data_IF_097770501909
#
_entry.id   IF_097770501909
#
_cell.length_a   1.000
_cell.length_b   1.000
_cell.length_c   1.000
_cell.angle_alpha   90.00
_cell.angle_beta   90.00
_cell.angle_gamma   90.00
#
_symmetry.space_group_name_H-M   'P 1'
#
loop_
_entity.id
_entity.type
_entity.pdbx_description
1 polymer ?
#
# COMPACT_ATOMS: atom_id res chain seq x y z
N UNK A 1 11.66 -29.48 11.61
CA UNK A 1 12.02 -28.34 11.72
C UNK A 1 10.75 -27.44 11.54
N UNK A 2 10.61 -26.63 12.24
CA UNK A 2 9.05 -25.64 11.59
C UNK A 2 9.09 -24.39 11.10
N UNK A 3 8.99 -23.89 9.89
CA UNK A 3 9.58 -23.18 9.13
C UNK A 3 9.24 -21.78 9.46
N UNK A 4 9.76 -20.75 10.17
CA UNK A 4 8.90 -19.28 10.09
C UNK A 4 8.70 -18.88 8.94
N UNK A 5 7.25 -18.44 8.19
CA UNK A 5 7.09 -18.03 7.64
C UNK A 5 6.60 -16.40 7.89
N UNK A 6 7.71 -15.89 8.15
CA UNK A 6 7.57 -14.68 8.28
C UNK A 6 7.07 -13.47 7.50
N UNK A 7 6.33 -13.59 6.55
CA UNK A 7 5.53 -12.41 5.15
C UNK A 7 4.96 -11.65 5.72
N UNK A 8 6.00 -10.64 6.16
CA UNK A 8 5.19 -9.42 6.07
C UNK A 8 5.13 -8.25 4.94
N UNK A 9 3.77 -9.16 4.60
CA UNK A 9 3.60 -7.93 3.39
C UNK A 9 1.91 -7.57 3.64
N UNK A 10 1.70 -6.52 3.70
CA UNK A 10 0.46 -6.08 3.07
C UNK A 10 -0.66 -5.54 1.87
N UNK A 11 -1.98 -5.98 2.34
CA UNK A 11 -2.64 -5.25 1.07
C UNK A 11 -3.19 -3.72 1.13
N UNK A 12 -3.03 -3.34 -0.10
CA UNK A 12 -3.55 -1.81 -0.44
C UNK A 12 -4.52 -1.78 -1.10
N UNK A 13 -5.56 -0.54 -0.36
CA UNK A 13 -6.15 -0.30 -1.42
C UNK A 13 -6.61 1.39 -1.17
N UNK A 14 -7.21 1.18 -2.43
CA UNK A 14 -7.66 3.09 -2.61
C UNK A 14 -8.81 3.14 -2.56
N UNK A 15 -9.45 4.29 -2.34
CA UNK A 15 -10.59 4.81 -2.43
C UNK A 15 -10.91 5.58 -3.80
N UNK A 16 -11.47 4.49 -4.85
CA UNK A 16 -11.97 5.05 -6.05
C UNK A 16 -13.76 5.17 -6.16
N UNK A 17 -14.09 6.02 -6.93
CA UNK A 17 -15.48 6.13 -7.42
C UNK A 17 -16.38 5.16 -6.85
N UNK A 18 -15.80 3.66 -7.22
CA UNK A 18 -16.86 2.45 -7.17
C UNK A 18 -16.15 2.07 -5.39
N UNK A 19 -15.74 2.86 -4.63
CA UNK A 19 -15.44 2.48 -3.35
C UNK A 19 -13.67 2.15 -3.37
N UNK A 20 -13.46 0.95 -2.58
CA UNK A 20 -12.31 0.39 -2.28
C UNK A 20 -11.60 -0.50 -3.08
N UNK A 21 -10.87 -0.39 -3.90
CA UNK A 21 -10.03 -0.81 -4.90
C UNK A 21 -9.06 -1.61 -4.55
N UNK A 22 -8.70 -2.65 -4.55
CA UNK A 22 -6.74 -3.11 -4.24
C UNK A 22 -6.32 -2.77 -5.44
N UNK A 23 -4.69 -2.43 -4.84
CA UNK A 23 -3.84 -1.74 -5.60
C UNK A 23 -2.59 -2.50 -5.67
N UNK A 24 -2.42 -3.56 -5.37
CA UNK A 24 -1.55 -5.08 -4.89
C UNK A 24 -1.35 -4.80 -3.40
N UNK A 25 0.17 -5.37 -3.32
CA UNK A 25 0.66 -5.90 -2.09
C UNK A 25 2.17 -5.07 -2.14
N UNK A 26 2.54 -4.52 -0.29
CA UNK A 26 3.67 -3.68 -0.19
C UNK A 26 3.97 -4.46 1.05
N UNK A 27 5.52 -5.13 0.64
CA UNK A 27 6.57 -5.60 1.64
C UNK A 27 6.90 -5.03 3.09
N UNK A 28 6.70 -4.88 3.74
CA UNK A 28 7.00 -4.30 5.36
C UNK A 28 8.58 -4.43 5.44
N UNK A 29 9.10 -3.97 5.76
CA UNK A 29 10.64 -4.22 6.03
C UNK A 29 10.82 -4.06 7.01
N UNK A 30 11.95 -4.77 7.85
CA UNK A 30 11.81 -5.33 9.64
C UNK A 30 11.81 -4.54 10.08
N UNK A 31 12.50 -3.17 9.81
CA UNK A 31 12.81 -2.07 10.74
C UNK A 31 10.74 -1.16 10.84
N UNK A 32 10.34 -1.70 10.28
CA UNK A 32 8.90 -0.83 10.44
C UNK A 32 7.74 -2.18 11.49
N UNK A 33 7.26 -1.81 11.83
CA UNK A 33 5.96 -2.52 12.32
C UNK A 33 4.69 -2.59 11.15
N UNK A 34 4.30 -3.89 11.16
CA UNK A 34 3.16 -4.17 10.17
C UNK A 34 2.09 -3.22 10.66
N UNK A 35 1.54 -2.47 9.53
CA UNK A 35 -0.04 -1.70 10.03
C UNK A 35 -0.68 -2.43 10.36
N UNK A 36 -2.34 -1.83 11.43
CA UNK A 36 -2.90 -2.66 11.52
C UNK A 36 -4.00 -2.23 10.11
N UNK A 37 -4.92 -2.97 9.97
CA UNK A 37 -5.85 -2.89 9.10
C UNK A 37 -7.00 -1.84 9.08
N UNK A 38 -6.73 -1.07 7.89
CA UNK A 38 -7.62 0.68 7.83
C UNK A 38 -6.20 1.51 8.37
N UNK A 39 -5.03 1.49 8.79
CA UNK A 39 -4.08 2.21 8.43
C UNK A 39 -3.75 2.66 7.60
N UNK A 40 -3.71 3.87 7.28
CA UNK A 40 -2.85 4.68 6.51
C UNK A 40 -1.57 4.68 6.21
N UNK A 41 -0.76 4.30 5.11
CA UNK A 41 0.31 3.82 4.67
C UNK A 41 1.08 4.53 4.18
N UNK A 42 2.14 5.18 3.89
CA UNK A 42 2.81 6.19 2.92
C UNK A 42 3.73 4.92 2.00
N UNK A 43 3.48 4.76 0.69
CA UNK A 43 4.39 4.06 -0.07
C UNK A 43 4.95 4.37 -1.44
N UNK A 44 5.80 4.61 -1.73
CA UNK A 44 6.44 4.94 -3.12
C UNK A 44 6.60 3.79 -3.70
N UNK A 45 6.46 4.06 -5.46
CA UNK A 45 6.18 3.34 -6.18
C UNK A 45 6.80 3.88 -7.40
N UNK A 46 7.10 2.88 -8.53
CA UNK A 46 7.70 3.59 -10.24
C UNK A 46 6.09 4.01 -10.56
N UNK A 47 4.87 3.20 -10.85
CA UNK A 47 3.75 3.56 -11.49
C UNK A 47 2.91 3.08 -11.55
N UNK A 48 2.07 3.03 -11.44
CA UNK A 48 0.64 2.43 -11.24
C UNK A 48 0.12 1.61 -12.57
N UNK A 49 -0.24 0.86 -12.70
CA UNK A 49 -1.01 -0.08 -14.09
C UNK A 49 -2.19 -1.23 -13.03
N UNK A 50 -2.27 -2.28 -13.21
CA UNK A 50 -3.21 -2.65 -12.24
C UNK A 50 -3.18 -2.86 -10.53
N UNK A 51 -1.28 -2.86 -10.93
CA UNK A 51 -1.17 -2.60 -9.57
C UNK A 51 -0.15 -1.96 -9.02
N UNK A 52 0.28 -1.66 -7.81
CA UNK A 52 1.73 -1.14 -7.45
C UNK A 52 2.65 -1.35 -7.85
N UNK A 53 3.43 -1.17 -8.93
CA UNK A 53 4.96 -1.53 -9.69
C UNK A 53 6.25 -0.82 -8.96
N UNK A 54 6.92 -1.96 -8.24
CA UNK A 54 7.91 -1.94 -6.90
C UNK A 54 7.59 -0.74 -6.00
N UNK A 55 6.54 -1.47 -5.13
CA UNK A 55 5.83 -0.53 -3.93
C UNK A 55 7.09 -0.77 -3.04
N UNK A 56 7.35 0.15 -2.35
CA UNK A 56 8.46 0.80 -0.81
C UNK A 56 7.76 1.22 0.03
N UNK A 57 7.49 0.35 0.98
CA UNK A 57 6.87 1.34 2.46
C UNK A 57 7.81 1.99 2.96
N UNK A 58 7.31 3.24 3.70
CA UNK A 58 7.65 4.13 4.39
C UNK A 58 7.67 4.27 5.77
N UNK A 59 6.08 4.05 6.13
CA UNK A 59 5.56 4.62 6.77
C UNK A 59 4.23 4.60 7.24
N UNK A 60 3.63 4.39 8.91
CA UNK A 60 2.32 4.92 8.60
C UNK A 60 2.25 6.72 9.09
N UNK A 61 1.16 7.11 8.53
CA UNK A 61 0.74 8.43 8.01
C UNK A 61 -0.32 8.43 9.61
N UNK A 62 -0.56 9.67 10.55
CA UNK A 62 -1.67 9.75 11.23
C UNK A 62 -2.03 11.34 11.09
N UNK A 63 -1.41 11.42 10.16
CA UNK A 63 -1.81 13.32 9.73
C UNK A 63 -2.68 12.62 8.47
N UNK A 64 -3.23 11.79 7.73
CA UNK A 64 -4.12 11.91 6.60
C UNK A 64 -5.11 10.70 6.99
N UNK A 65 -6.79 10.99 6.88
CA UNK A 65 -7.37 10.29 6.99
C UNK A 65 -7.71 9.21 5.81
N UNK A 66 -7.96 7.63 6.07
CA UNK A 66 -8.14 7.16 4.61
C UNK A 66 -9.23 7.51 3.68
N UNK A 67 -10.46 8.05 4.02
CA UNK A 67 -11.15 9.04 2.77
C UNK A 67 -10.14 9.44 1.91
N UNK A 68 -9.09 10.26 2.21
CA UNK A 68 -8.43 10.70 1.38
C UNK A 68 -7.52 10.34 0.54
N UNK A 69 -7.50 8.86 1.00
CA UNK A 69 -6.76 8.36 -0.05
C UNK A 69 -6.87 7.40 -1.23
N UNK A 70 -7.42 8.35 -2.26
CA UNK A 70 -8.06 7.93 -3.08
C UNK A 70 -7.27 7.71 -5.04
N UNK A 71 -7.84 7.05 -5.53
CA UNK A 71 -6.96 6.58 -6.65
C UNK A 71 -6.71 7.39 -7.76
N UNK A 72 -7.44 8.95 -7.99
CA UNK A 72 -6.83 10.09 -8.37
C UNK A 72 -5.35 10.57 -8.27
N UNK A 73 -4.71 9.90 -7.04
CA UNK A 73 -2.83 10.33 -6.48
C UNK A 73 -2.12 9.46 -7.36
N UNK A 74 -2.81 8.07 -8.25
CA UNK A 74 -2.04 7.36 -8.85
C UNK A 74 -1.74 7.40 -10.21
N UNK A 75 0.05 7.72 -10.14
CA UNK A 75 0.58 8.02 -11.16
C UNK A 75 0.76 6.74 -12.29
N UNK A 76 -0.13 6.60 -13.41
CA UNK A 76 -0.03 5.69 -14.47
C UNK A 76 1.09 5.87 -14.76
N UNK A 77 1.49 4.80 -16.00
CA UNK A 77 2.73 4.97 -17.02
C UNK A 77 2.02 5.39 -17.96
N UNK A 78 2.18 6.62 -18.60
CA UNK A 78 1.67 6.31 -19.91
C UNK A 78 2.03 5.48 -20.89
N UNK A 79 1.85 5.48 -22.32
CA UNK A 79 2.04 4.43 -22.96
C UNK A 79 2.84 5.66 -23.83
#
# INVERSE_FOLDING_TARGET
>A
MTTINTQRSVGLSLLGENGWQPVGNVTIPANHDVPSVGAVVEVRYLYAAPALVQPVYLGERSDVEPPECVTAQLKFKTA
#
